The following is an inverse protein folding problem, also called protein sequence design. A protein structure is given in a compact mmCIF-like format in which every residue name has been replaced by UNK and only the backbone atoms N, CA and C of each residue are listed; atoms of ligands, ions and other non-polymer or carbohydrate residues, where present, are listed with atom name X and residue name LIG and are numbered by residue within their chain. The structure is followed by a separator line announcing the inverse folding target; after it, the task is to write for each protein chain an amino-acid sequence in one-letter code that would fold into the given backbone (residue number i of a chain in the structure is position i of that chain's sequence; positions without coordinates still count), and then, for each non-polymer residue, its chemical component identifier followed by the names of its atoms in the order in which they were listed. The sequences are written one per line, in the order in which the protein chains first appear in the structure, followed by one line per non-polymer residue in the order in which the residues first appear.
data_IF_729785143359
#
_entry.id   IF_729785143359
#
_cell.length_a   1.000
_cell.length_b   1.000
_cell.length_c   1.000
_cell.angle_alpha   90.00
_cell.angle_beta   90.00
_cell.angle_gamma   90.00
#
_symmetry.space_group_name_H-M   'P 1'
#
loop_
_entity.id
_entity.type
_entity.pdbx_description
1 polymer ?
#
# COMPACT_ATOMS: atom_id res chain seq x y z
N UNK A 1 10.48 16.53 -18.69
CA UNK A 1 11.20 14.88 -18.35
C UNK A 1 9.55 14.41 -18.00
N UNK A 2 9.73 12.86 -18.19
CA UNK A 2 8.53 12.37 -18.13
C UNK A 2 9.62 10.95 -17.68
N UNK A 3 9.44 10.83 -16.61
CA UNK A 3 9.89 9.53 -15.39
C UNK A 3 9.20 8.19 -16.20
N UNK A 4 9.41 6.94 -16.92
CA UNK A 4 8.82 6.31 -16.83
C UNK A 4 8.56 4.86 -15.87
N UNK A 5 7.44 3.97 -16.23
CA UNK A 5 7.28 3.57 -15.00
C UNK A 5 8.45 2.30 -14.61
N UNK A 6 8.69 2.18 -15.36
CA UNK A 6 9.68 0.53 -15.85
C UNK A 6 10.97 1.47 -14.76
N UNK A 7 11.06 2.90 -15.21
CA UNK A 7 12.88 3.73 -14.04
C UNK A 7 12.27 3.31 -12.64
N UNK A 8 10.69 3.99 -12.13
CA UNK A 8 11.05 3.69 -11.35
C UNK A 8 10.43 2.38 -10.01
N UNK A 9 9.74 1.84 -11.16
CA UNK A 9 9.35 -0.01 -10.94
C UNK A 9 11.20 -0.43 -10.44
N UNK A 10 12.44 -0.45 -11.40
CA UNK A 10 13.43 -0.57 -10.99
C UNK A 10 13.86 0.20 -9.79
N UNK A 11 13.75 1.18 -9.83
CA UNK A 11 14.11 1.59 -8.44
C UNK A 11 13.71 1.06 -7.11
N UNK A 12 12.15 0.84 -6.67
CA UNK A 12 11.72 0.55 -5.96
C UNK A 12 11.66 -0.77 -5.76
N UNK A 13 12.24 -1.95 -6.75
CA UNK A 13 12.71 -3.02 -6.89
C UNK A 13 13.59 -3.55 -6.03
N UNK A 14 15.08 -2.24 -6.33
CA UNK A 14 16.42 -2.45 -5.43
C UNK A 14 16.18 -1.82 -4.01
N UNK A 15 15.45 -1.50 -3.73
CA UNK A 15 14.86 -0.65 -2.80
C UNK A 15 14.11 -1.73 -1.46
N UNK A 16 13.23 -2.59 -2.05
CA UNK A 16 12.83 -3.73 -2.03
C UNK A 16 13.41 -4.63 -1.38
N UNK A 17 14.67 -4.95 -2.37
CA UNK A 17 15.35 -5.83 -1.73
C UNK A 17 16.30 -6.07 -0.49
N UNK A 18 16.53 -4.32 -0.37
CA UNK A 18 17.19 -3.98 0.87
C UNK A 18 16.29 -4.08 2.19
N UNK A 19 15.15 -3.68 1.80
CA UNK A 19 14.03 -3.69 3.15
C UNK A 19 13.98 -5.12 3.10
N UNK A 20 13.36 -6.15 2.91
CA UNK A 20 13.46 -7.40 2.96
C UNK A 20 15.14 -8.44 3.28
N UNK A 21 16.03 -7.56 2.88
CA UNK A 21 17.57 -8.09 3.64
C UNK A 21 17.76 -7.36 5.04
N UNK A 22 17.17 -6.51 5.30
CA UNK A 22 17.22 -5.67 6.69
C UNK A 22 15.63 -6.84 7.77
N UNK A 23 14.98 -6.74 7.57
CA UNK A 23 13.85 -7.31 8.03
C UNK A 23 14.38 -8.75 8.64
N UNK A 24 14.74 -9.55 7.54
CA UNK A 24 15.72 -11.32 7.73
C UNK A 24 16.71 -11.11 8.58
N UNK A 25 17.48 -10.27 8.28
CA UNK A 25 18.69 -9.85 9.16
C UNK A 25 18.21 -10.26 10.79
N UNK A 26 17.64 -8.87 10.95
CA UNK A 26 17.20 -8.64 12.14
C UNK A 26 16.11 -9.47 12.70
N UNK A 27 15.34 -9.96 12.13
CA UNK A 27 14.52 -11.18 12.66
C UNK A 27 15.46 -12.55 12.66
N UNK A 28 16.17 -12.90 12.14
CA UNK A 28 17.33 -14.00 12.79
C UNK A 28 18.19 -13.56 13.87
N UNK A 29 18.66 -12.43 13.71
CA UNK A 29 19.41 -12.15 15.36
C UNK A 29 18.72 -11.97 16.54
N UNK A 30 17.67 -11.33 16.16
CA UNK A 30 16.34 -11.70 17.42
C UNK A 30 16.53 -12.94 17.83
N UNK A 31 15.67 -13.70 17.09
CA UNK A 31 14.88 -15.44 17.45
C UNK A 31 16.74 -16.19 17.74
N UNK A 32 18.02 -16.05 16.87
CA UNK A 32 18.88 -16.41 18.22
C UNK A 32 19.24 -16.15 19.16
N UNK A 33 18.83 -15.06 19.33
CA UNK A 33 19.68 -14.13 20.61
C UNK A 33 18.44 -14.47 21.63
N UNK A 34 16.96 -15.02 21.63
CA UNK A 34 16.05 -15.41 22.24
C UNK A 34 16.08 -16.72 22.73
N UNK A 35 16.87 -17.26 21.66
CA UNK A 35 17.37 -18.57 22.20
C UNK A 35 18.60 -18.84 22.82
N UNK A 36 19.38 -18.01 22.42
CA UNK A 36 20.73 -18.30 23.81
C UNK A 36 20.36 -17.67 24.83
N UNK A 37 19.38 -16.83 25.20
CA UNK A 37 19.68 -16.00 26.30
C UNK A 37 17.84 -15.97 26.78
N UNK A 38 17.09 -17.26 27.32
CA UNK A 38 15.91 -17.30 27.60
C UNK A 38 15.72 -16.36 28.77
N UNK A 39 16.77 -16.11 29.59
CA UNK A 39 16.22 -15.61 31.16
C UNK A 39 16.84 -13.78 30.88
N UNK A 40 17.00 -13.29 29.54
CA UNK A 40 17.54 -12.06 29.36
C UNK A 40 16.60 -10.97 29.77
N UNK A 41 17.28 -10.03 30.45
CA UNK A 41 16.15 -9.20 30.89
C UNK A 41 15.45 -8.10 29.97
N UNK A 42 14.81 -7.03 29.77
CA UNK A 42 13.96 -6.02 29.10
C UNK A 42 15.30 -5.08 28.29
N UNK A 43 16.16 -4.84 29.61
CA UNK A 43 17.78 -3.83 29.40
C UNK A 43 17.99 -4.16 28.18
N UNK A 44 18.67 -6.00 28.65
CA UNK A 44 19.60 -6.75 27.70
C UNK A 44 18.95 -6.91 25.98
N UNK A 45 17.77 -7.26 26.00
CA UNK A 45 16.93 -7.13 24.95
C UNK A 45 17.03 -6.08 24.32
N UNK A 46 16.82 -4.54 24.65
CA UNK A 46 16.60 -3.17 24.30
C UNK A 46 18.43 -3.14 24.07
N UNK A 47 19.53 -3.46 24.63
CA UNK A 47 21.04 -3.08 24.02
C UNK A 47 21.20 -3.73 23.01
N UNK A 48 20.64 -5.66 23.72
CA UNK A 48 21.38 -6.17 21.74
C UNK A 48 20.60 -5.80 20.53
N UNK A 49 19.07 -5.12 20.58
CA UNK A 49 18.48 -5.14 19.62
C UNK A 49 18.93 -3.14 18.99
N UNK A 50 19.12 -2.77 19.75
CA UNK A 50 19.70 -1.45 19.21
C UNK A 50 21.16 -2.00 18.10
N UNK A 51 21.87 -2.62 19.04
CA UNK A 51 23.21 -2.49 17.95
C UNK A 51 22.84 -3.54 16.77
N UNK A 52 21.95 -4.52 16.66
CA UNK A 52 21.31 -5.21 15.30
C UNK A 52 20.30 -4.16 14.36
N UNK A 53 19.73 -3.48 15.31
CA UNK A 53 18.77 -2.65 14.45
C UNK A 53 20.10 -1.34 14.13
N UNK A 54 20.93 -1.06 14.57
CA UNK A 54 21.97 -0.21 13.90
C UNK A 54 22.26 -0.84 12.86
N UNK A 55 23.18 -1.70 12.82
CA UNK A 55 24.05 -2.26 11.95
C UNK A 55 23.20 -2.47 10.74
N UNK A 56 22.03 -3.20 11.09
CA UNK A 56 20.87 -3.85 9.79
C UNK A 56 20.85 -2.15 8.91
N UNK A 57 20.07 -1.42 9.75
CA UNK A 57 20.06 -0.14 9.22
C UNK A 57 20.97 0.92 8.70
N UNK A 58 21.97 0.31 8.94
CA UNK A 58 23.37 1.39 8.08
C UNK A 58 23.94 0.39 7.06
N UNK A 59 23.69 -0.67 7.18
CA UNK A 59 24.28 -1.48 5.54
C UNK A 59 23.28 -1.85 4.89
N UNK A 60 22.17 -1.43 4.80
CA UNK A 60 20.81 -1.43 4.20
C UNK A 60 20.35 -0.48 3.78
N UNK A 61 20.43 0.45 4.84
CA UNK A 61 19.81 1.77 4.70
C UNK A 61 20.97 2.60 4.07
N UNK A 62 22.29 2.56 4.28
CA UNK A 62 23.10 3.65 3.56
C UNK A 62 23.27 3.03 2.47
N UNK A 63 23.08 1.97 1.57
CA UNK A 63 23.13 1.16 0.50
C UNK A 63 21.87 1.89 -0.28
N UNK A 64 20.73 1.99 0.12
CA UNK A 64 19.11 2.71 -0.08
C UNK A 64 19.40 4.22 -0.40
N UNK A 65 20.11 4.58 0.32
CA UNK A 65 20.41 6.28 0.53
C UNK A 65 21.64 6.45 -0.75
N UNK A 66 22.21 5.77 -1.03
CA UNK A 66 23.72 6.08 -2.06
C UNK A 66 22.80 5.80 -3.18
N UNK A 67 22.11 4.57 -3.49
CA UNK A 67 21.40 4.23 -4.64
C UNK A 67 20.12 5.76 -5.09
N UNK A 68 19.47 6.21 -3.98
CA UNK A 68 19.02 7.23 -3.89
C UNK A 68 19.72 8.47 -4.62
N UNK A 69 20.96 8.18 -4.19
CA UNK A 69 21.76 10.23 -4.71
C UNK A 69 21.93 9.45 -6.36
N UNK A 70 22.41 8.08 -6.31
CA UNK A 70 22.51 8.17 -7.95
C UNK A 70 20.99 8.50 -8.91
N UNK A 71 20.03 8.19 -8.26
CA UNK A 71 19.01 7.97 -9.14
C UNK A 71 18.44 9.59 -9.32
N UNK A 72 19.06 10.66 -8.01
CA UNK A 72 18.78 12.07 -8.10
C UNK A 72 19.82 12.26 -9.43
N UNK A 73 20.89 11.86 -9.22
CA UNK A 73 22.10 13.34 -9.87
C UNK A 73 21.85 13.31 -11.01
N UNK A 74 21.60 11.63 -11.57
CA UNK A 74 21.04 10.96 -12.94
C UNK A 74 19.34 11.95 -13.52
N UNK A 75 18.85 12.20 -12.34
CA UNK A 75 17.65 13.08 -12.84
C UNK A 75 17.65 14.27 -12.96
N UNK A 76 18.25 14.73 -11.80
CA UNK A 76 18.84 16.55 -12.11
C UNK A 76 19.55 16.91 -13.69
N UNK A 77 20.65 15.99 -13.90
CA UNK A 77 21.09 15.69 -15.51
C UNK A 77 20.43 15.77 -16.37
N UNK A 78 19.38 14.88 -16.39
CA UNK A 78 18.31 14.96 -17.28
C UNK A 78 17.80 15.93 -17.92
N UNK A 79 17.51 16.67 -16.57
CA UNK A 79 16.33 18.04 -16.34
C UNK A 79 17.27 18.85 -16.80
N UNK A 80 18.96 18.89 -16.81
CA UNK A 80 19.58 19.89 -17.09
C UNK A 80 19.92 20.96 -16.30
N UNK A 81 19.59 20.07 -14.85
CA UNK A 81 19.55 21.52 -13.61
C UNK A 81 21.10 20.93 -13.30
N UNK A 82 22.04 22.03 -13.02
CA UNK A 82 23.19 21.98 -12.31
C UNK A 82 23.40 22.41 -10.71
N UNK A 83 23.34 21.06 -10.13
CA UNK A 83 23.40 20.56 -8.54
C UNK A 83 24.31 20.44 -7.97
N UNK A 84 24.91 20.53 -7.27
CA UNK A 84 25.73 19.59 -6.42
C UNK A 84 25.76 18.23 -6.16
N UNK A 85 26.32 17.75 -5.95
CA UNK A 85 26.17 16.10 -6.14
C UNK A 85 25.66 15.66 -4.84
N UNK A 86 24.43 14.59 -5.00
CA UNK A 86 23.84 14.06 -3.97
C UNK A 86 24.20 13.79 -2.67
N UNK A 87 23.94 13.85 -1.32
CA UNK A 87 24.35 13.57 -0.05
C UNK A 87 23.31 12.21 0.45
N UNK A 88 24.01 11.42 0.72
CA UNK A 88 23.03 10.47 1.09
C UNK A 88 22.27 10.67 2.60
N UNK A 89 21.41 10.42 3.29
CA UNK A 89 21.16 10.80 4.30
C UNK A 89 20.55 9.18 5.00
N UNK A 90 21.46 8.58 5.51
CA UNK A 90 20.88 7.31 6.59
C UNK A 90 20.42 7.41 7.69
N UNK A 91 20.45 5.88 8.43
CA UNK A 91 19.97 6.70 9.78
C UNK A 91 21.15 6.78 10.78
N UNK A 92 20.83 7.20 12.03
CA UNK A 92 22.16 7.32 13.12
C UNK A 92 22.11 6.29 13.80
N UNK A 93 22.93 6.54 15.10
CA UNK A 93 22.73 5.42 16.24
C UNK A 93 21.41 5.79 17.02
N UNK A 94 21.30 7.03 17.55
CA UNK A 94 20.98 7.62 18.31
C UNK A 94 19.33 7.48 17.57
N UNK A 95 19.38 7.73 16.52
CA UNK A 95 17.49 7.04 15.46
C UNK A 95 17.39 5.64 15.76
N UNK A 96 18.00 4.62 15.77
CA UNK A 96 18.06 3.38 16.15
C UNK A 96 17.59 3.35 17.30
N UNK A 97 18.57 3.98 18.36
CA UNK A 97 18.59 3.58 20.46
C UNK A 97 16.66 4.04 20.21
N UNK A 98 16.68 5.74 19.76
CA UNK A 98 15.41 5.85 19.93
C UNK A 98 14.01 5.11 19.37
N UNK A 99 14.41 4.23 18.13
CA UNK A 99 12.94 3.61 17.62
C UNK A 99 13.45 2.24 18.71
N UNK A 100 14.01 1.27 19.07
CA UNK A 100 14.21 0.28 20.15
C UNK A 100 13.48 0.82 21.30
N UNK A 101 13.61 2.08 21.80
CA UNK A 101 13.45 2.31 23.39
C UNK A 101 11.56 2.89 23.16
N UNK A 102 11.32 3.53 22.31
CA UNK A 102 10.07 3.83 21.82
C UNK A 102 8.70 2.43 21.52
N UNK A 103 9.70 1.49 21.03
CA UNK A 103 9.22 0.07 21.08
C UNK A 103 8.99 -0.42 22.30
N UNK A 104 9.90 0.19 22.70
CA UNK A 104 9.58 -0.79 24.19
C UNK A 104 8.68 -0.62 25.30
N UNK A 105 8.47 0.57 24.58
CA UNK A 105 7.62 1.77 25.70
C UNK A 105 6.08 1.56 25.26
N UNK A 106 5.80 0.90 24.18
CA UNK A 106 4.91 0.85 23.93
C UNK A 106 4.03 -1.08 23.86
N UNK A 107 5.08 -1.40 24.49
CA UNK A 107 5.08 -3.58 24.86
C UNK A 107 4.91 -3.46 26.23
N UNK A 108 3.93 -4.07 26.68
CA UNK A 108 3.63 -4.82 27.84
C UNK A 108 4.28 -5.83 28.45
N UNK A 109 5.82 -6.14 29.07
CA UNK A 109 6.50 -6.69 29.47
C UNK A 109 6.09 -7.78 30.14
N UNK A 110 4.83 -7.24 30.81
CA UNK A 110 4.05 -8.84 32.16
C UNK A 110 3.57 -9.74 31.23
N UNK A 111 3.30 -9.72 29.85
CA UNK A 111 2.60 -10.78 28.94
C UNK A 111 3.32 -11.79 28.40
N UNK A 112 2.84 -13.15 28.05
CA UNK A 112 3.81 -13.72 27.88
C UNK A 112 3.99 -13.91 26.47
N UNK A 113 3.67 -12.81 25.38
CA UNK A 113 3.84 -12.77 23.85
C UNK A 113 4.38 -11.46 23.74
N UNK A 114 4.88 -10.70 24.65
CA UNK A 114 5.36 -9.61 25.04
C UNK A 114 6.91 -9.83 23.89
N UNK A 115 7.73 -10.53 24.02
CA UNK A 115 9.05 -10.76 23.38
C UNK A 115 8.89 -10.28 21.88
N UNK A 116 7.57 -11.43 21.81
CA UNK A 116 7.16 -11.65 20.54
C UNK A 116 6.54 -10.59 19.33
N UNK A 117 6.00 -9.73 20.04
CA UNK A 117 5.31 -8.61 19.72
C UNK A 117 6.60 -7.29 19.29
N UNK A 118 7.88 -7.26 20.25
CA UNK A 118 8.32 -6.95 20.58
C UNK A 118 9.17 -7.05 19.40
N UNK A 119 9.96 -8.23 18.90
CA UNK A 119 10.78 -8.76 17.90
C UNK A 119 9.82 -8.68 16.31
N UNK A 120 8.78 -8.54 16.28
CA UNK A 120 7.71 -8.11 15.24
C UNK A 120 7.49 -6.11 15.27
N UNK A 121 7.73 -5.57 16.36
CA UNK A 121 7.39 -4.78 16.01
C UNK A 121 8.93 -4.29 15.29
N UNK A 122 10.05 -4.36 15.62
CA UNK A 122 11.05 -4.18 15.33
C UNK A 122 11.68 -4.78 14.20
N UNK A 123 11.37 -5.79 13.59
CA UNK A 123 11.50 -6.30 12.49
C UNK A 123 10.85 -5.26 10.94
N UNK A 124 9.16 -5.30 11.41
CA UNK A 124 8.86 -3.90 10.67
C UNK A 124 9.94 -2.69 10.80
N UNK A 125 10.22 -2.52 11.76
CA UNK A 125 11.14 -1.04 11.58
C UNK A 125 12.35 -1.09 10.81
N UNK A 126 12.39 -2.48 10.94
CA UNK A 126 13.93 -2.64 10.19
C UNK A 126 13.63 -3.07 8.69
N UNK A 127 12.31 -3.41 8.25
CA UNK A 127 11.81 -3.30 7.10
C UNK A 127 11.58 -1.87 6.50
N UNK A 128 11.15 -1.38 7.47
CA UNK A 128 10.99 -0.10 6.41
C UNK A 128 12.06 1.29 6.25
N UNK A 129 13.44 0.85 7.10
CA UNK A 129 14.34 2.01 6.85
C UNK A 129 14.74 2.07 6.03
N UNK A 130 15.14 0.96 4.90
CA UNK A 130 15.98 1.47 3.38
C UNK A 130 15.23 2.49 3.24
N UNK A 131 13.83 2.25 3.13
CA UNK A 131 12.85 3.03 1.87
C UNK A 131 12.98 4.50 2.84
N UNK A 132 12.79 4.34 4.01
CA UNK A 132 13.37 6.09 4.77
C UNK A 132 14.08 6.44 4.81
N UNK A 133 14.85 6.04 4.43
CA UNK A 133 16.47 6.27 4.00
C UNK A 133 16.65 6.82 2.89
N UNK A 134 16.42 5.89 1.67
CA UNK A 134 16.07 6.33 0.07
C UNK A 134 15.37 7.56 0.11
N UNK A 135 13.92 7.54 0.77
CA UNK A 135 12.70 8.60 0.81
C UNK A 135 13.64 10.35 1.29
N UNK A 136 14.27 10.01 2.49
CA UNK A 136 15.29 11.15 3.27
C UNK A 136 16.18 11.96 2.15
N UNK A 137 16.87 10.79 1.37
CA UNK A 137 17.49 11.27 0.62
C UNK A 137 17.50 12.12 -0.29
N UNK A 138 16.39 11.41 -1.45
CA UNK A 138 15.52 12.24 -2.18
C UNK A 138 14.90 13.83 -1.60
N UNK A 139 14.67 14.01 -0.38
CA UNK A 139 13.75 15.00 -0.44
C UNK A 139 14.50 16.08 0.13
N UNK A 140 15.63 15.74 1.08
CA UNK A 140 16.89 16.31 1.24
C UNK A 140 17.40 17.12 0.14
N UNK A 141 17.92 16.36 -0.65
CA UNK A 141 18.07 17.07 -1.49
C UNK A 141 17.90 17.76 -2.41
N UNK A 142 16.48 17.50 -2.82
CA UNK A 142 15.75 18.30 -3.41
C UNK A 142 15.27 19.34 -2.94
N UNK A 143 15.31 19.03 -2.00
CA UNK A 143 14.83 20.89 -0.52
C UNK A 143 16.29 21.69 -0.40
N UNK A 144 17.89 21.04 -0.50
CA UNK A 144 19.00 21.95 -0.69
C UNK A 144 18.77 22.70 -2.20
N UNK A 145 18.06 22.24 -3.24
CA UNK A 145 18.06 22.70 -4.27
C UNK A 145 17.32 23.05 -4.82
N UNK A 146 16.42 23.68 -3.72
CA UNK A 146 15.31 24.38 -3.91
C UNK A 146 15.34 25.68 -4.74
N UNK A 147 16.26 26.53 -4.34
CA UNK A 147 16.73 27.25 -5.62
C UNK A 147 17.06 27.24 -7.06
N UNK A 148 16.88 26.10 -7.22
CA UNK A 148 17.35 25.86 -8.81
C UNK A 148 16.01 25.15 -9.31
N UNK A 149 14.75 25.46 -9.02
CA UNK A 149 13.37 25.08 -8.88
C UNK A 149 13.69 23.90 -9.14
N UNK A 150 14.21 22.84 -8.22
CA UNK A 150 13.98 21.62 -7.81
C UNK A 150 12.74 21.40 -6.92
N UNK A 151 12.03 20.25 -6.64
CA UNK A 151 11.03 20.09 -6.17
C UNK A 151 10.99 18.53 -5.43
N UNK A 152 10.02 17.92 -5.37
CA UNK A 152 9.76 16.72 -5.38
C UNK A 152 8.08 16.15 -4.67
N UNK A 153 7.82 15.30 -5.67
CA UNK A 153 6.72 14.65 -5.35
C UNK A 153 6.26 13.14 -4.70
N UNK A 154 5.32 12.74 -3.95
CA UNK A 154 5.08 11.67 -3.27
C UNK A 154 4.34 10.66 -3.93
N UNK A 155 5.43 9.37 -4.57
CA UNK A 155 4.19 9.08 -6.29
C UNK A 155 3.96 7.72 -4.84
N UNK A 156 2.77 7.33 -5.17
CA UNK A 156 2.16 5.98 -5.15
C UNK A 156 2.73 5.04 -5.66
N UNK A 157 3.58 3.75 -5.44
CA UNK A 157 4.24 2.62 -6.01
C UNK A 157 3.89 1.34 -5.23
N UNK A 158 3.20 1.38 -4.43
CA UNK A 158 2.51 -0.13 -3.92
C UNK A 158 1.28 -0.45 -4.58
N UNK A 159 0.92 -1.81 -3.89
CA UNK A 159 -0.34 -2.31 -4.52
C UNK A 159 -1.53 -1.03 -3.77
N UNK A 160 -1.01 -0.91 -2.85
CA UNK A 160 -1.91 -0.85 -1.62
C UNK A 160 -1.50 1.14 -0.43
N UNK A 161 -1.76 2.00 -1.70
CA UNK A 161 -1.29 3.22 -0.90
C UNK A 161 -2.29 3.82 0.07
N UNK A 162 -1.86 4.17 1.19
CA UNK A 162 -2.68 4.66 2.25
C UNK A 162 -3.51 6.02 1.73
N UNK A 163 -4.82 6.23 2.29
CA UNK A 163 -5.16 7.96 1.55
C UNK A 163 -4.52 9.17 2.29
N UNK A 164 -3.75 9.15 3.33
CA UNK A 164 -2.99 10.05 3.76
C UNK A 164 -1.50 10.32 3.00
N UNK A 165 -0.87 8.87 2.34
CA UNK A 165 -0.51 9.20 0.86
C UNK A 165 -0.99 9.66 -0.24
N UNK A 166 -2.25 9.17 -0.45
CA UNK A 166 -2.75 9.90 -2.04
C UNK A 166 -2.77 11.22 -1.65
N UNK A 167 -3.52 11.55 -0.80
CA UNK A 167 -3.46 12.91 -0.18
C UNK A 167 -2.45 13.96 -0.72
N UNK A 168 -1.77 13.37 0.05
CA UNK A 168 -0.03 14.20 -0.42
C UNK A 168 0.56 14.06 -1.75
N UNK A 169 0.20 12.89 -2.82
CA UNK A 169 0.34 12.42 -3.75
C UNK A 169 -0.30 13.14 -4.87
N UNK A 170 -1.16 14.12 -4.26
CA UNK A 170 -2.28 15.13 -5.10
C UNK A 170 -1.91 15.99 -5.23
N UNK A 171 -0.79 16.17 -4.96
CA UNK A 171 0.11 17.91 -4.90
C UNK A 171 0.83 18.06 -5.93
N UNK A 172 1.45 16.92 -6.51
CA UNK A 172 2.60 16.66 -7.39
C UNK A 172 3.90 17.25 -7.20
N UNK A 173 4.72 17.87 -7.88
CA UNK A 173 5.94 18.36 -7.33
C UNK A 173 5.83 19.49 -6.72
N UNK A 174 5.18 20.00 -6.25
CA UNK A 174 5.04 21.30 -5.09
C UNK A 174 6.12 21.40 -3.81
N UNK A 175 6.39 19.96 -3.23
CA UNK A 175 7.21 20.34 -2.52
C UNK A 175 8.55 20.41 -2.43
N UNK A 176 8.95 21.91 -1.20
CA UNK A 176 10.26 22.47 -1.51
C UNK A 176 10.62 22.44 0.22
N UNK A 177 10.11 21.88 0.65
CA UNK A 177 10.42 21.52 2.25
C UNK A 177 9.81 19.94 2.95
N UNK A 178 10.17 19.58 4.01
CA UNK A 178 9.73 18.70 4.70
C UNK A 178 8.09 18.72 5.54
N UNK A 179 8.39 19.98 5.99
CA UNK A 179 7.11 20.46 6.27
C UNK A 179 6.02 20.55 5.73
N UNK A 180 6.50 20.59 4.15
CA UNK A 180 5.18 20.83 3.38
C UNK A 180 4.69 19.49 2.71
N UNK A 181 5.61 18.69 2.67
CA UNK A 181 5.13 17.04 2.60
C UNK A 181 4.70 16.24 3.34
N UNK A 182 4.30 17.38 4.83
CA UNK A 182 3.27 16.43 6.16
C UNK A 182 4.65 15.61 6.85
N UNK A 183 5.69 15.82 6.79
CA UNK A 183 7.19 15.59 7.82
C UNK A 183 7.14 16.65 8.86
N UNK A 184 6.35 17.76 9.13
CA UNK A 184 6.53 18.54 10.20
C UNK A 184 6.87 18.18 11.20
N UNK A 185 7.07 18.40 11.91
CA UNK A 185 7.71 17.92 13.24
C UNK A 185 6.55 17.33 14.48
N UNK A 186 6.19 16.38 14.31
CA UNK A 186 5.41 15.89 15.49
C UNK A 186 3.69 15.15 15.43
N UNK A 187 3.13 15.66 14.20
CA UNK A 187 1.62 14.96 14.26
C UNK A 187 1.22 14.83 12.83
N UNK A 188 2.16 15.23 11.99
CA UNK A 188 1.97 14.21 10.64
C UNK A 188 3.18 13.55 9.90
N UNK A 189 4.57 13.73 11.07
CA UNK A 189 5.25 13.15 10.94
C UNK A 189 5.13 11.81 10.23
N UNK A 190 4.31 11.23 9.42
CA UNK A 190 5.06 9.98 9.54
C UNK A 190 4.87 9.32 8.13
N UNK A 191 5.90 8.50 7.17
CA UNK A 191 5.85 7.78 6.57
C UNK A 191 5.28 6.23 7.88
N UNK A 192 3.93 5.99 7.92
CA UNK A 192 3.65 5.26 8.69
C UNK A 192 4.36 3.73 8.48
N UNK A 193 4.24 2.69 9.17
CA UNK A 193 5.32 1.64 9.23
C UNK A 193 4.30 1.10 8.10
N UNK A 194 5.06 0.20 7.06
CA UNK A 194 5.26 -0.63 5.76
C UNK A 194 4.03 0.53 4.62
N UNK A 195 4.85 2.36 4.97
CA UNK A 195 4.73 3.18 4.05
C UNK A 195 4.82 2.84 2.52
N UNK A 196 4.21 2.45 1.38
CA UNK A 196 4.80 2.29 0.01
C UNK A 196 4.79 3.79 -0.98
N UNK A 197 5.02 4.69 -0.53
CA UNK A 197 4.99 5.65 -1.59
C UNK A 197 6.72 6.23 -1.34
N UNK A 198 7.27 6.32 -2.72
CA UNK A 198 8.51 6.76 -3.11
C UNK A 198 8.42 8.27 -2.93
N UNK A 199 9.40 9.27 -2.96
CA UNK A 199 9.82 10.64 -3.25
C UNK A 199 10.63 10.42 -4.74
N UNK A 200 10.27 11.00 -5.36
CA UNK A 200 10.49 11.41 -6.37
C UNK A 200 11.03 12.77 -6.80
N UNK A 201 12.53 13.16 -7.23
CA UNK A 201 12.83 14.42 -7.16
C UNK A 201 12.40 15.10 -8.68
N UNK A 202 12.09 16.10 -8.79
CA UNK A 202 12.08 16.88 -10.51
C UNK A 202 11.53 18.25 -10.26
N UNK A 203 11.13 18.96 -11.35
CA UNK A 203 10.95 20.00 -11.51
C UNK A 203 9.17 20.00 -11.61
N UNK A 204 8.79 21.43 -11.51
CA UNK A 204 7.15 22.12 -11.80
C UNK A 204 6.95 20.16 -13.23
N UNK A 205 7.86 20.89 -14.44
CA UNK A 205 7.17 20.02 -15.23
C UNK A 205 7.90 18.36 -15.63
N UNK A 206 8.05 17.92 -14.38
CA UNK A 206 8.38 16.73 -14.30
C UNK A 206 6.74 15.80 -14.17
N UNK A 207 7.05 14.76 -14.99
CA UNK A 207 5.83 13.82 -15.31
C UNK A 207 6.05 12.18 -15.01
N UNK A 208 5.78 11.42 -14.07
CA UNK A 208 5.70 10.43 -13.73
C UNK A 208 4.62 9.40 -14.32
N UNK A 209 4.98 8.51 -15.42
CA UNK A 209 3.96 7.40 -15.95
C UNK A 209 3.13 6.80 -14.65
N UNK A 210 1.99 6.72 -14.94
CA UNK A 210 1.15 6.19 -13.85
C UNK A 210 0.71 6.69 -12.63
N UNK A 211 0.90 8.28 -12.56
CA UNK A 211 0.85 8.87 -11.80
C UNK A 211 0.02 10.46 -12.17
N UNK A 212 -1.04 10.45 -12.07
CA UNK A 212 -1.85 11.68 -12.00
C UNK A 212 -2.03 12.45 -11.16
N UNK A 213 -1.55 13.77 -10.51
CA UNK A 213 -1.61 14.59 -9.48
C UNK A 213 -2.89 14.82 -9.57
N UNK A 214 -3.09 15.24 -11.04
CA UNK A 214 -4.43 16.08 -10.73
C UNK A 214 -5.67 15.33 -10.27
N UNK A 215 -5.50 14.25 -11.38
CA UNK A 215 -6.80 13.40 -10.63
C UNK A 215 -7.30 12.83 -9.35
N UNK A 216 -5.78 12.84 -8.66
CA UNK A 216 -5.85 12.34 -7.49
C UNK A 216 -6.30 13.88 -6.37
N UNK A 217 -5.33 15.33 -7.02
CA UNK A 217 -6.63 16.31 -6.18
C UNK A 217 -8.05 16.45 -6.49
N UNK A 218 -8.62 16.12 -7.89
CA UNK A 218 -10.20 15.77 -7.84
C UNK A 218 -10.68 15.03 -6.71
N UNK A 219 -9.84 13.53 -6.39
CA UNK A 219 -10.48 12.83 -5.53
C UNK A 219 -10.50 13.08 -4.40
N UNK A 220 -9.32 13.95 -3.83
CA UNK A 220 -8.91 14.32 -2.55
C UNK A 220 -9.99 15.73 -2.31
N UNK A 221 -10.56 16.55 -3.50
CA UNK A 221 -11.86 17.36 -3.09
C UNK A 221 -13.04 16.72 -3.08
N UNK A 222 -13.33 15.85 -3.97
CA UNK A 222 -14.59 15.04 -3.50
C UNK A 222 -14.79 14.37 -2.64
N UNK A 223 -13.84 13.67 -2.00
CA UNK A 223 -13.64 12.75 -0.73
C UNK A 223 -14.27 14.01 0.71
N UNK A 224 -13.28 14.89 0.33
CA UNK A 224 -13.58 16.42 1.36
C UNK A 224 -14.79 16.74 1.31
N UNK A 225 -15.43 17.07 0.47
CA UNK A 225 -17.00 17.19 -0.03
C UNK A 225 -18.02 16.40 0.73
N UNK A 226 -17.96 14.86 0.26
CA UNK A 226 -18.11 13.53 0.62
C UNK A 226 -18.16 13.47 2.46
N UNK A 227 -17.07 13.37 2.80
CA UNK A 227 -16.53 13.35 4.40
C UNK A 227 -17.51 14.40 5.06
N UNK A 228 -17.70 15.94 4.80
CA UNK A 228 -18.55 16.91 5.21
C UNK A 228 -17.91 16.79 6.30
N UNK A 229 -16.56 17.27 7.21
CA UNK A 229 -15.68 16.66 7.78
C UNK A 229 -14.07 17.47 7.62
N UNK A 230 -13.94 18.06 8.91
CA UNK A 230 -12.42 18.52 8.27
C UNK A 230 -11.19 17.42 9.71
N UNK A 231 -12.09 16.38 9.78
CA UNK A 231 -10.86 15.10 9.99
C UNK A 231 -10.46 15.02 8.64
N UNK A 232 -9.09 14.54 9.33
CA UNK A 232 -8.23 14.41 8.23
C UNK A 232 -8.35 12.74 8.31
N UNK A 233 -8.44 12.02 9.06
CA UNK A 233 -8.96 10.21 9.06
C UNK A 233 -9.95 10.24 8.27
N UNK A 234 -11.36 10.99 8.47
CA UNK A 234 -12.37 10.55 7.46
C UNK A 234 -12.19 10.88 6.14
N UNK A 235 -11.71 11.78 5.90
CA UNK A 235 -10.90 12.35 4.50
C UNK A 235 -10.22 11.73 3.90
N UNK A 236 -9.13 10.96 4.55
CA UNK A 236 -7.99 9.85 3.61
C UNK A 236 -8.84 8.23 3.81
N UNK A 237 -10.04 8.09 4.55
CA UNK A 237 -10.59 7.04 4.47
C UNK A 237 -11.47 6.92 3.02
N UNK A 238 -11.88 8.06 3.17
CA UNK A 238 -12.53 8.79 1.66
C UNK A 238 -11.83 8.41 0.37
N UNK A 239 -11.19 8.43 0.37
CA UNK A 239 -9.95 8.48 -0.56
C UNK A 239 -9.32 7.03 -0.96
N UNK A 240 -9.45 7.04 0.01
CA UNK A 240 -9.30 4.54 0.06
C UNK A 240 -9.89 4.44 -0.74
N UNK A 241 -10.71 5.07 -0.75
CA UNK A 241 -12.76 3.73 -1.02
C UNK A 241 -12.44 4.13 -2.59
N UNK A 242 -12.37 5.62 -2.72
CA UNK A 242 -12.41 5.98 -4.03
C UNK A 242 -11.17 5.36 -4.96
N UNK A 243 -9.84 5.87 -4.58
CA UNK A 243 -8.87 5.46 -5.38
C UNK A 243 -8.92 3.72 -5.54
N UNK A 244 -9.23 3.03 -4.73
CA UNK A 244 -9.61 1.16 -4.33
C UNK A 244 -10.69 1.29 -5.32
N UNK A 245 -11.40 1.96 -5.81
CA UNK A 245 -12.87 1.76 -6.38
C UNK A 245 -12.18 1.93 -8.08
N UNK A 246 -11.96 3.26 -7.95
CA UNK A 246 -10.84 3.28 -9.31
C UNK A 246 -9.77 2.57 -9.88
N UNK A 247 -9.10 1.92 -8.95
CA UNK A 247 -8.13 0.59 -9.39
C UNK A 247 -8.52 -0.46 -9.68
N UNK A 248 -10.22 -1.02 -8.82
CA UNK A 248 -10.54 -1.93 -9.40
C UNK A 248 -11.00 -1.77 -11.15
N UNK A 249 -11.63 -0.59 -10.99
CA UNK A 249 -12.40 -0.48 -12.63
C UNK A 249 -11.40 -0.21 -13.54
N UNK A 250 -10.25 -0.46 -13.29
CA UNK A 250 -8.73 0.27 -14.19
C UNK A 250 -7.60 -0.78 -14.67
N UNK A 251 -7.60 -1.92 -13.56
CA UNK A 251 -6.77 -2.49 -13.84
C UNK A 251 -6.44 -3.83 -14.65
N UNK A 252 -5.51 -3.61 -15.44
CA UNK A 252 -5.85 -4.64 -16.48
C UNK A 252 -5.33 -6.09 -15.69
N UNK A 253 -6.20 -7.12 -16.37
CA UNK A 253 -6.75 -8.03 -15.64
C UNK A 253 -5.78 -9.15 -16.45
N UNK A 254 -5.62 -10.12 -15.28
CA UNK A 254 -5.37 -11.47 -15.73
C UNK A 254 -5.43 -12.05 -14.46
N UNK A 255 -6.31 -13.93 -15.00
CA UNK A 255 -6.73 -15.05 -14.44
C UNK A 255 -5.23 -15.49 -13.88
N UNK A 256 -4.70 -15.61 -12.28
CA UNK A 256 -3.89 -16.72 -12.26
C UNK A 256 -4.20 -17.80 -11.34
N UNK A 257 -4.21 -18.97 -12.10
CA UNK A 257 -4.54 -19.94 -11.75
C UNK A 257 -3.22 -20.75 -10.60
N UNK A 258 -3.38 -20.82 -9.37
CA UNK A 258 -2.38 -21.42 -8.68
C UNK A 258 -2.10 -23.11 -8.93
N UNK A 259 -3.09 -23.72 -9.89
CA UNK A 259 -2.91 -25.36 -9.94
C UNK A 259 -3.71 -24.87 -11.10
N UNK A 260 -3.25 -26.43 -11.84
CA UNK A 260 -4.32 -26.80 -13.21
C UNK A 260 -5.37 -26.55 -12.71
N UNK A 261 -6.17 -25.46 -14.12
CA UNK A 261 -7.35 -25.00 -14.03
C UNK A 261 -8.16 -25.97 -14.68
N UNK A 262 -8.04 -27.30 -15.06
CA UNK A 262 -9.03 -28.48 -15.72
C UNK A 262 -9.73 -28.50 -14.29
N UNK A 263 -8.71 -28.72 -13.03
CA UNK A 263 -9.48 -29.20 -11.35
C UNK A 263 -10.00 -28.26 -11.17
N UNK A 264 -10.30 -26.87 -11.38
CA UNK A 264 -10.97 -25.38 -10.91
C UNK A 264 -12.62 -26.13 -11.05
N UNK A 265 -13.46 -26.26 -10.75
CA UNK A 265 -15.19 -26.14 -11.17
C UNK A 265 -15.28 -25.71 -11.74
N UNK A 266 -16.26 -25.76 -12.58
CA UNK A 266 -16.44 -24.78 -13.65
C UNK A 266 -17.33 -23.52 -13.57
N UNK A 267 -17.80 -23.58 -12.43
CA UNK A 267 -18.60 -22.51 -12.07
C UNK A 267 -17.46 -21.14 -11.29
N UNK A 268 -16.67 -21.79 -10.86
CA UNK A 268 -15.59 -20.97 -9.81
C UNK A 268 -14.85 -20.38 -11.22
N UNK A 269 -14.27 -21.03 -12.53
CA UNK A 269 -14.00 -20.57 -13.72
C UNK A 269 -14.87 -19.26 -14.35
N UNK A 270 -15.98 -19.58 -14.36
CA UNK A 270 -16.66 -18.72 -14.97
C UNK A 270 -16.80 -17.39 -14.49
N UNK A 271 -17.10 -17.36 -13.24
CA UNK A 271 -16.58 -16.21 -12.61
C UNK A 271 -15.93 -15.61 -12.48
N UNK A 272 -14.36 -16.60 -12.62
CA UNK A 272 -13.21 -15.69 -12.62
C UNK A 272 -12.89 -15.05 -13.72
N UNK A 273 -13.34 -15.82 -15.11
CA UNK A 273 -13.18 -15.00 -16.48
C UNK A 273 -13.90 -14.07 -16.22
N UNK A 274 -15.34 -14.06 -15.81
CA UNK A 274 -16.41 -13.03 -15.85
C UNK A 274 -15.82 -11.73 -15.16
N UNK A 275 -15.39 -11.85 -14.12
CA UNK A 275 -14.37 -10.81 -13.37
C UNK A 275 -13.35 -9.88 -13.75
N UNK A 276 -12.34 -11.24 -14.02
CA UNK A 276 -11.58 -10.46 -15.86
C UNK A 276 -11.95 -9.96 -16.63
N UNK A 277 -12.92 -10.32 -17.63
CA UNK A 277 -12.77 -9.55 -18.59
C UNK A 277 -13.49 -8.01 -18.44
N UNK A 278 -14.46 -7.94 -17.07
CA UNK A 278 -14.54 -6.43 -16.13
C UNK A 278 -13.20 -5.91 -15.42
N UNK A 279 -12.52 -6.26 -15.54
CA UNK A 279 -11.29 -5.66 -15.46
C UNK A 279 -10.87 -5.98 -13.76
N UNK A 280 -11.37 -6.78 -13.61
CA UNK A 280 -10.73 -7.53 -11.93
C UNK A 280 -9.58 -8.25 -12.08
N UNK A 281 -8.43 -7.90 -11.42
CA UNK A 281 -7.63 -9.09 -11.20
C UNK A 281 -7.69 -10.13 -10.03
N UNK A 282 -8.16 -11.45 -11.12
CA UNK A 282 -8.22 -12.56 -10.19
C UNK A 282 -7.66 -13.23 -10.22
N UNK A 283 -7.14 -14.08 -8.45
CA UNK A 283 -6.17 -14.99 -8.45
C UNK A 283 -7.40 -16.05 -8.19
N UNK A 284 -7.28 -17.05 -8.22
CA UNK A 284 -8.44 -18.20 -8.04
C UNK A 284 -7.26 -19.23 -7.04
N UNK A 285 -8.32 -19.81 -5.75
CA UNK A 285 -7.42 -20.32 -4.71
C UNK A 285 -8.34 -21.59 -5.27
N UNK A 286 -7.59 -23.09 -5.37
CA UNK A 286 -8.47 -24.10 -5.87
C UNK A 286 -8.16 -25.00 -4.21
N UNK A 287 -8.89 -24.61 -3.61
CA UNK A 287 -9.17 -25.16 -2.33
C UNK A 287 -10.86 -26.15 -2.06
N UNK A 288 -11.31 -27.06 -1.25
CA UNK A 288 -12.59 -27.53 -1.13
C UNK A 288 -13.53 -26.58 -1.49
N UNK A 289 -13.42 -25.15 -1.18
CA UNK A 289 -14.56 -24.10 -1.19
C UNK A 289 -13.56 -23.04 -2.11
N UNK A 290 -13.77 -22.87 -3.18
CA UNK A 290 -13.04 -21.94 -4.04
C UNK A 290 -13.34 -20.72 -3.70
N UNK A 291 -12.32 -19.50 -3.79
CA UNK A 291 -12.26 -18.65 -3.25
C UNK A 291 -11.47 -18.04 -4.33
N UNK A 292 -11.91 -16.79 -4.53
CA UNK A 292 -11.44 -15.59 -5.11
C UNK A 292 -9.97 -14.38 -4.32
N UNK A 293 -9.20 -14.31 -4.89
CA UNK A 293 -8.46 -13.44 -4.26
C UNK A 293 -8.35 -11.85 -5.45
N UNK A 294 -9.02 -11.32 -4.67
CA UNK A 294 -8.83 -10.18 -5.70
C UNK A 294 -8.53 -8.47 -5.26
N UNK A 295 -8.12 -7.81 -5.65
CA UNK A 295 -7.59 -6.73 -5.00
C UNK A 295 -6.99 -6.39 -3.89
N UNK A 296 -6.30 -7.85 -3.07
CA UNK A 296 -5.81 -7.63 -1.78
C UNK A 296 -6.79 -8.38 -0.63
N UNK A 297 -7.77 -8.73 -1.20
CA UNK A 297 -8.70 -9.06 -0.66
C UNK A 297 -9.27 -10.34 -0.31
N UNK A 298 -9.94 -11.55 0.41
CA UNK A 298 -10.17 -12.81 0.04
C UNK A 298 -12.18 -12.76 -0.33
N UNK A 299 -12.61 -13.28 -1.39
CA UNK A 299 -14.13 -13.47 -1.97
C UNK A 299 -14.10 -14.22 -1.72
N UNK A 300 -15.61 -14.80 -0.82
CA UNK A 300 -15.79 -16.27 -1.03
C UNK A 300 -16.66 -16.85 -2.31
N UNK A 301 -16.73 -17.43 -3.26
CA UNK A 301 -17.46 -17.77 -4.08
C UNK A 301 -19.06 -18.28 -3.63
N UNK A 302 -19.94 -17.88 -3.77
CA UNK A 302 -21.59 -18.49 -3.65
C UNK A 302 -22.07 -18.50 -4.24
N UNK A 303 -23.21 -19.77 -4.54
CA UNK A 303 -24.74 -19.73 -5.50
C UNK A 303 -25.84 -18.43 -4.80
N UNK A 304 -26.49 -18.84 -5.42
CA UNK A 304 -27.35 -17.21 -5.59
C UNK A 304 -28.24 -18.00 -3.98
N UNK A 305 -28.23 -19.42 -3.83
CA UNK A 305 -28.87 -19.33 -2.34
C UNK A 305 -28.09 -18.31 -1.02
N UNK A 306 -27.02 -17.64 -0.64
CA UNK A 306 -26.65 -17.27 0.18
C UNK A 306 -27.61 -16.41 0.52
N UNK A 307 -27.93 -16.49 1.96
CA UNK A 307 -28.42 -15.41 2.93
C UNK A 307 -27.34 -14.41 3.49
N UNK A 308 -26.07 -14.80 3.92
CA UNK A 308 -25.52 -13.82 3.76
C UNK A 308 -24.49 -13.64 3.34
N UNK A 309 -24.43 -12.86 1.98
CA UNK A 309 -23.51 -12.67 1.18
C UNK A 309 -22.02 -12.29 1.98
N UNK A 310 -21.80 -11.09 2.68
CA UNK A 310 -20.09 -10.69 3.30
C UNK A 310 -19.69 -10.21 1.84
N UNK A 311 -17.81 -10.19 1.81
CA UNK A 311 -17.47 -10.45 0.70
C UNK A 311 -17.77 -11.87 -0.06
N UNK A 312 -18.45 -11.93 -0.64
CA UNK A 312 -18.63 -12.74 -1.95
C UNK A 312 -19.26 -12.14 -3.17
N UNK A 313 -18.71 -12.90 -3.79
CA UNK A 313 -19.02 -13.36 -5.25
C UNK A 313 -20.13 -14.01 -5.04
N UNK A 314 -21.40 -14.05 -6.28
CA UNK A 314 -22.64 -14.35 -6.41
C UNK A 314 -22.77 -14.90 -7.73
N UNK A 315 -22.67 -15.88 -7.71
CA UNK A 315 -23.06 -16.34 -9.72
C UNK A 315 -24.08 -16.73 -9.84
N UNK A 316 -25.12 -16.44 -10.72
CA UNK A 316 -26.54 -16.32 -10.57
C UNK A 316 -26.76 -17.48 -11.33
N UNK A 317 -28.15 -18.39 -11.48
CA UNK A 317 -28.25 -19.25 -12.03
C UNK A 317 -29.21 -19.35 -13.13
N UNK A 318 -28.98 -19.54 -14.17
CA UNK A 318 -29.61 -19.45 -15.64
C UNK A 318 -31.14 -19.17 -15.35
N UNK A 319 -31.63 -18.08 -15.76
CA UNK A 319 -33.41 -17.50 -15.69
C UNK A 319 -33.49 -16.82 -14.31
N UNK A 320 -32.41 -16.52 -13.33
CA UNK A 320 -32.48 -15.48 -12.39
C UNK A 320 -32.12 -14.22 -12.94
N UNK A 321 -32.73 -13.02 -12.69
CA UNK A 321 -31.77 -11.40 -13.52
C UNK A 321 -31.07 -10.83 -12.09
N UNK A 322 -30.14 -10.17 -12.72
CA UNK A 322 -29.17 -9.88 -12.12
C UNK A 322 -29.83 -8.40 -11.22
N UNK A 323 -31.32 -8.05 -11.54
CA UNK A 323 -32.15 -7.02 -10.45
C UNK A 323 -32.94 -7.54 -9.79
N UNK A 324 -33.19 -9.00 -9.73
CA UNK A 324 -33.80 -9.93 -8.97
C UNK A 324 -33.08 -10.52 -7.65
N UNK A 325 -31.75 -10.84 -7.93
CA UNK A 325 -30.94 -11.12 -7.39
C UNK A 325 -30.20 -10.07 -6.58
N UNK A 326 -30.05 -8.82 -6.96
CA UNK A 326 -29.53 -7.55 -6.59
C UNK A 326 -30.19 -6.78 -5.10
N UNK A 327 -31.65 -6.99 -5.73
CA UNK A 327 -32.65 -6.87 -5.15
C UNK A 327 -32.59 -8.06 -3.50
N UNK A 328 -32.87 -9.33 -3.68
CA UNK A 328 -32.37 -9.90 -2.46
C UNK A 328 -30.93 -10.16 -1.61
N UNK A 329 -30.05 -10.10 -2.53
CA UNK A 329 -28.70 -9.25 -1.74
C UNK A 329 -28.52 -8.25 -0.77
N UNK A 330 -29.25 -7.66 -1.15
CA UNK A 330 -29.43 -6.05 -1.03
C UNK A 330 -30.02 -5.79 0.60
N UNK A 331 -31.21 -6.99 0.59
CA UNK A 331 -32.43 -7.02 1.90
C UNK A 331 -31.21 -8.24 2.97
N UNK A 332 -30.23 -8.61 2.69
CA UNK A 332 -29.28 -9.65 3.55
C UNK A 332 -28.14 -8.50 4.03
N UNK A 333 -27.46 -7.84 3.05
CA UNK A 333 -26.19 -7.05 3.16
C UNK A 333 -25.95 -6.01 4.28
N UNK A 334 -25.14 -6.47 5.24
CA UNK A 334 -24.36 -5.68 6.21
C UNK A 334 -23.59 -4.34 5.95
N UNK A 335 -23.90 -3.29 6.95
CA UNK A 335 -23.21 -1.60 6.23
C UNK A 335 -22.03 -1.90 5.71
N UNK A 336 -21.31 -3.01 6.39
CA UNK A 336 -19.59 -2.81 5.73
C UNK A 336 -19.49 -3.64 4.49
N UNK A 337 -20.40 -4.13 4.44
CA UNK A 337 -20.06 -5.75 3.68
C UNK A 337 -20.39 -5.56 2.03
N UNK A 338 -19.86 -5.86 0.78
CA UNK A 338 -19.47 -5.79 -0.37
C UNK A 338 -20.20 -7.09 -1.39
N UNK A 339 -21.14 -7.20 -1.98
CA UNK A 339 -21.05 -8.13 -3.44
C UNK A 339 -20.99 -8.17 -4.36
N UNK A 340 -20.57 -8.94 -5.18
CA UNK A 340 -20.85 -8.61 -6.47
C UNK A 340 -21.58 -10.03 -7.06
N UNK A 341 -22.40 -9.05 -7.44
CA UNK A 341 -23.53 -10.67 -8.35
C UNK A 341 -23.12 -10.56 -10.11
N UNK A 342 -22.76 -11.74 -10.10
CA UNK A 342 -22.38 -11.86 -11.83
C UNK A 342 -23.78 -12.76 -12.64
N UNK A 343 -23.89 -12.36 -13.31
CA UNK A 343 -25.28 -12.97 -14.31
C UNK A 343 -24.15 -14.34 -14.81
N UNK A 344 -25.01 -15.42 -15.18
CA UNK A 344 -24.40 -16.85 -15.69
C UNK A 344 -24.83 -16.54 -17.27
N UNK A 345 -25.79 -15.28 -17.97
CA UNK A 345 -26.68 -15.67 -19.27
C UNK A 345 -27.21 -14.28 -19.52
N UNK A 346 -27.04 -13.31 -18.84
CA UNK A 346 -27.35 -12.02 -19.22
C UNK A 346 -26.20 -11.07 -19.32
N UNK A 347 -25.90 -10.59 -20.85
CA UNK A 347 -25.09 -9.87 -21.76
C UNK A 347 -25.60 -8.51 -21.44
N UNK A 348 -24.22 -7.48 -21.17
CA UNK A 348 -24.42 -6.31 -21.70
C UNK A 348 -24.51 -6.10 -23.32
N UNK A 349 -25.42 -5.33 -23.43
CA UNK A 349 -25.66 -5.03 -24.80
C UNK A 349 -24.37 -4.96 -25.94
N UNK A 350 -24.04 -3.51 -24.68
CA UNK A 350 -22.73 -2.94 -25.72
C UNK A 350 -21.38 -3.56 -25.99
N UNK A 351 -21.66 -4.37 -24.66
CA UNK A 351 -19.75 -5.15 -24.44
C UNK A 351 -19.94 -6.31 -24.87
N UNK A 352 -21.15 -6.97 -24.69
CA UNK A 352 -21.65 -8.46 -24.80
C UNK A 352 -20.84 -9.34 -23.35
N UNK A 353 -20.50 -8.78 -22.88
CA UNK A 353 -20.04 -9.04 -21.31
C UNK A 353 -20.77 -9.48 -20.56
N UNK A 354 -20.85 -10.32 -19.46
CA UNK A 354 -22.22 -11.03 -18.83
C UNK A 354 -22.31 -9.71 -18.11
N UNK A 355 -23.24 -9.12 -16.99
CA UNK A 355 -23.85 -8.99 -16.64
C UNK A 355 -23.39 -8.74 -14.97
N UNK A 356 -22.60 -7.50 -14.55
CA UNK A 356 -21.83 -7.68 -13.24
C UNK A 356 -22.40 -6.47 -12.34
N UNK A 357 -22.68 -6.90 -11.45
CA UNK A 357 -23.42 -5.22 -10.24
C UNK A 357 -23.13 -5.30 -9.59
N UNK A 358 -22.15 -4.81 -8.97
CA UNK A 358 -21.30 -4.05 -7.32
C UNK A 358 -22.50 -3.63 -6.29
N UNK A 359 -23.06 -4.89 -4.97
CA UNK A 359 -23.77 -3.77 -3.84
C UNK A 359 -22.99 -3.85 -2.78
N UNK A 360 -23.40 -2.65 -2.33
CA UNK A 360 -22.59 -2.41 -1.02
C UNK A 360 -23.79 -2.07 0.13
N UNK A 361 -23.63 -2.32 1.26
CA UNK A 361 -24.70 -2.22 2.46
C UNK A 361 -25.03 -1.10 2.65
N UNK A 362 -25.73 -0.12 2.76
CA UNK A 362 -26.65 0.34 2.99
C UNK A 362 -25.75 1.13 4.27
N UNK A 363 -25.19 2.57 4.08
CA UNK A 363 -23.83 3.05 4.91
C UNK A 363 -24.92 3.58 6.31
N UNK A 364 -24.43 2.93 7.30
CA UNK A 364 -24.71 3.31 8.43
C UNK A 364 -25.07 4.50 8.72
N UNK A 365 -26.01 5.25 8.48
CA UNK A 365 -26.76 6.51 8.41
C UNK A 365 -26.77 6.69 10.04
N UNK A 366 -25.64 6.84 10.61
CA UNK A 366 -25.67 7.16 12.13
C UNK A 366 -26.15 8.99 12.49
N UNK A 367 -26.89 9.16 12.09
CA UNK A 367 -27.12 10.54 12.36
C UNK A 367 -27.44 10.35 13.89
N UNK A 368 -26.23 10.80 14.53
CA UNK A 368 -26.77 11.49 16.02
C UNK A 368 -26.08 12.35 16.11
#
# INVERSE_FOLDING_TARGET
MRISKERLDAYNAKVRRWQQAAHRNVAAQLAAFAKLNPAATVQEWQDYTVAVLYDAVSAYGDAAAAWACDVYDQTMAELGVNTKPAEPHGYTYDTAKGTVYDAARAIDFSRPDAYQQFTQLLTTKAFDAPRRAANRTMWRNATRDRRHGVGYARVPSGRETCGFCLMLASRGFVYRSEEAAGDAGGRFNRYHDRCDCTVVAGTGGTTVEGYDPDWLYDVYLDSRRTADTQDYNAICREIELRTREWAWNHTPVKVEYRRDPAKVPAHARTAADTLAAHGFGVRLRDTDEPTLYMNGAVWGLADSDTETPGRKVILLRPGESIDQAAARVMAHLASDETCLVVSADERDEDTGLLKLRRLMGPAATTIR
#
